data_IF_859824533656
#
_entry.id   IF_859824533656
#
_cell.length_a   1.000
_cell.length_b   1.000
_cell.length_c   1.000
_cell.angle_alpha   90.00
_cell.angle_beta   90.00
_cell.angle_gamma   90.00
#
_symmetry.space_group_name_H-M   'P 1'
#
loop_
_entity.id
_entity.type
_entity.pdbx_description
1 polymer ?
#
# COMPACT_ATOMS: atom_id res chain seq x y z
N UNK A 1 17.42 5.88 -13.00
CA UNK A 1 16.93 4.47 -12.55
C UNK A 1 17.62 3.97 -11.17
N UNK A 2 17.11 4.15 -10.04
CA UNK A 2 18.42 3.56 -9.03
C UNK A 2 18.68 2.06 -8.83
N UNK A 3 19.58 1.66 -8.14
CA UNK A 3 20.08 0.29 -8.24
C UNK A 3 19.37 -0.52 -7.81
N UNK A 4 18.72 -1.64 -8.27
CA UNK A 4 18.27 -2.38 -7.13
C UNK A 4 18.77 -3.15 -5.94
N UNK A 5 18.21 -2.67 -4.63
CA UNK A 5 18.93 -3.19 -3.93
C UNK A 5 19.20 -4.81 -3.63
N UNK A 6 20.61 -5.42 -2.93
CA UNK A 6 20.27 -6.76 -2.52
C UNK A 6 19.64 -7.00 -1.64
N UNK A 7 18.97 -6.46 -1.08
CA UNK A 7 18.00 -7.13 -0.06
C UNK A 7 16.64 -6.78 -0.81
N UNK A 8 15.95 -7.90 -0.20
CA UNK A 8 14.46 -7.65 -0.49
C UNK A 8 13.77 -6.57 -0.14
N UNK A 9 12.23 -5.81 -0.39
CA UNK A 9 11.87 -5.15 0.41
C UNK A 9 10.97 -5.35 1.72
N UNK A 10 10.92 -6.55 1.58
CA UNK A 10 10.26 -7.14 2.94
C UNK A 10 11.35 -7.59 4.45
N UNK A 11 12.19 -7.87 3.93
CA UNK A 11 13.66 -8.08 4.42
C UNK A 11 13.86 -6.12 5.25
N UNK A 12 14.18 -5.79 4.35
CA UNK A 12 14.04 -4.08 4.62
C UNK A 12 13.47 -3.88 5.46
N UNK A 13 11.91 -3.60 5.41
CA UNK A 13 11.14 -3.31 6.14
C UNK A 13 11.10 -4.37 7.44
N UNK A 14 10.86 -5.65 7.77
CA UNK A 14 11.15 -6.28 8.65
C UNK A 14 12.43 -5.88 10.01
N UNK A 15 13.64 -5.48 8.82
CA UNK A 15 15.17 -4.54 9.85
C UNK A 15 14.79 -3.70 10.10
N UNK A 16 14.17 -2.89 9.43
CA UNK A 16 14.36 -1.48 9.89
C UNK A 16 13.18 -1.29 10.98
N UNK A 17 11.76 -2.33 11.38
CA UNK A 17 10.97 -2.45 12.17
C UNK A 17 11.74 -2.78 13.63
N UNK A 18 12.71 -3.94 13.15
CA UNK A 18 13.23 -4.63 14.42
C UNK A 18 14.26 -3.85 14.89
N UNK A 19 15.04 -2.92 14.59
CA UNK A 19 15.77 -2.15 15.09
C UNK A 19 15.42 -0.61 15.47
N UNK A 20 14.00 -0.20 14.92
CA UNK A 20 12.67 0.94 15.20
C UNK A 20 12.28 0.70 16.92
N UNK A 21 11.63 -0.51 16.89
CA UNK A 21 10.57 -0.70 17.43
C UNK A 21 10.83 -1.81 18.90
N UNK A 22 12.29 -2.41 18.50
CA UNK A 22 12.66 -3.80 19.83
C UNK A 22 13.88 -3.03 20.45
N UNK A 23 13.45 -1.84 20.72
CA UNK A 23 14.62 -1.09 22.16
C UNK A 23 16.19 -1.13 21.53
N UNK A 24 16.73 -2.07 20.55
CA UNK A 24 17.75 -2.46 20.49
C UNK A 24 18.70 -1.39 19.48
N UNK A 25 20.55 -1.45 19.73
CA UNK A 25 21.41 -0.52 18.69
C UNK A 25 20.85 -1.10 17.64
N UNK A 26 21.08 0.11 16.62
CA UNK A 26 21.36 -0.04 15.13
C UNK A 26 22.48 -1.17 14.49
N UNK A 27 23.36 -1.11 15.88
CA UNK A 27 24.57 -1.72 15.17
C UNK A 27 24.50 -3.22 15.43
N UNK A 28 23.82 -3.79 16.58
CA UNK A 28 23.79 -4.66 16.91
C UNK A 28 22.67 -5.67 15.93
N UNK A 29 21.52 -5.34 16.10
CA UNK A 29 20.37 -5.72 14.84
C UNK A 29 21.38 -5.77 13.92
N UNK A 30 22.62 -4.73 12.81
CA UNK A 30 22.96 -4.99 11.89
C UNK A 30 23.93 -6.03 11.87
N UNK A 31 24.46 -6.39 12.85
CA UNK A 31 25.50 -7.72 13.41
C UNK A 31 25.02 -8.91 13.15
N UNK A 32 23.81 -8.54 13.71
CA UNK A 32 22.47 -10.08 13.67
C UNK A 32 22.26 -10.64 12.68
N UNK A 33 22.33 -9.29 11.81
CA UNK A 33 21.19 -9.71 10.43
C UNK A 33 22.26 -9.50 9.33
N UNK A 34 23.65 -9.54 9.82
CA UNK A 34 24.66 -9.67 8.67
C UNK A 34 25.27 -8.29 7.72
N UNK A 35 24.35 -7.20 8.21
CA UNK A 35 24.28 -5.94 7.43
C UNK A 35 24.96 -5.20 7.95
N UNK A 36 25.06 -4.09 6.87
CA UNK A 36 26.24 -2.77 7.03
C UNK A 36 25.33 -2.10 7.96
N UNK A 37 26.00 -1.56 9.19
CA UNK A 37 24.93 -0.67 10.00
C UNK A 37 24.47 0.74 9.58
N UNK A 38 25.34 1.44 8.35
CA UNK A 38 24.90 2.33 7.89
C UNK A 38 24.22 2.05 6.46
N UNK A 39 23.57 1.09 6.10
CA UNK A 39 22.74 0.16 5.38
C UNK A 39 21.33 0.31 6.76
N UNK A 40 21.66 -0.18 7.43
CA UNK A 40 19.77 -0.47 8.40
C UNK A 40 19.59 0.85 8.62
N UNK A 41 20.51 1.71 9.00
CA UNK A 41 20.40 2.73 9.72
C UNK A 41 19.30 3.70 8.30
N UNK A 42 19.97 3.59 7.68
CA UNK A 42 19.65 4.48 5.75
C UNK A 42 18.07 3.37 5.81
N UNK A 43 17.43 2.63 6.11
CA UNK A 43 16.26 2.12 5.91
C UNK A 43 15.37 2.49 7.18
N UNK A 44 16.03 2.43 8.83
CA UNK A 44 14.80 2.86 9.94
C UNK A 44 15.07 4.40 9.53
N UNK A 45 15.26 5.48 8.94
CA UNK A 45 15.44 6.68 8.37
C UNK A 45 14.29 6.72 7.50
N UNK A 46 13.85 5.81 6.48
CA UNK A 46 13.11 5.51 5.05
C UNK A 46 11.79 5.25 6.38
N UNK A 47 12.04 4.43 6.76
CA UNK A 47 10.52 4.01 8.04
C UNK A 47 9.92 4.97 9.00
N UNK A 48 10.89 5.30 9.35
CA UNK A 48 10.24 7.00 9.68
C UNK A 48 9.84 8.27 9.57
N UNK A 49 10.45 8.23 8.18
CA UNK A 49 9.55 9.27 7.39
C UNK A 49 8.12 8.64 6.77
N UNK A 50 8.40 7.22 6.17
CA UNK A 50 6.78 6.42 5.93
C UNK A 50 5.88 6.67 7.49
N UNK A 51 6.52 7.00 8.63
CA UNK A 51 5.52 6.68 9.33
C UNK A 51 4.93 8.26 9.97
N UNK A 52 5.61 8.81 9.82
CA UNK A 52 5.66 10.31 9.68
C UNK A 52 4.71 11.16 8.76
N UNK A 53 4.99 10.59 8.01
CA UNK A 53 4.42 11.45 6.46
C UNK A 53 2.76 10.86 6.00
N UNK A 54 3.13 9.56 6.07
CA UNK A 54 2.32 8.33 6.37
C UNK A 54 3.51 7.73 5.23
N UNK A 55 2.20 6.28 4.60
CA UNK A 55 3.17 5.68 3.15
C UNK A 55 3.42 7.01 2.13
N UNK A 56 4.64 6.75 1.57
CA UNK A 56 5.23 7.63 0.53
C UNK A 56 3.81 7.64 0.13
N UNK A 57 3.53 9.82 0.13
CA UNK A 57 2.81 10.13 -0.25
C UNK A 57 2.11 9.19 -2.17
N UNK A 58 0.85 8.96 -2.16
CA UNK A 58 0.55 7.92 -3.35
C UNK A 58 0.50 9.19 -4.28
N UNK A 59 1.48 9.82 -5.33
CA UNK A 59 1.59 10.40 -6.61
C UNK A 59 0.62 11.24 -6.83
N UNK A 60 0.44 12.80 -7.12
CA UNK A 60 -0.69 13.31 -7.27
C UNK A 60 -1.18 12.96 -8.45
N UNK A 61 -0.90 12.07 -9.26
CA UNK A 61 -0.98 11.40 -10.44
C UNK A 61 -2.10 9.47 -9.83
N UNK A 62 -1.53 9.01 -8.88
CA UNK A 62 -1.79 7.97 -8.25
C UNK A 62 -3.62 8.34 -7.18
N UNK A 63 -3.10 9.18 -7.11
CA UNK A 63 -4.30 9.67 -6.02
C UNK A 63 -5.39 10.38 -6.52
N UNK A 64 -5.02 10.92 -7.59
CA UNK A 64 -6.39 11.47 -9.18
C UNK A 64 -6.48 9.97 -9.72
N UNK A 65 -6.03 8.78 -10.00
CA UNK A 65 -6.10 7.63 -10.68
C UNK A 65 -7.42 7.09 -9.68
N UNK A 66 -6.40 6.59 -8.44
CA UNK A 66 -7.74 6.57 -7.33
C UNK A 66 -9.20 6.91 -7.22
N UNK A 67 -8.94 8.46 -7.23
CA UNK A 67 -10.62 8.87 -7.17
C UNK A 67 -11.29 9.13 -8.71
N UNK A 68 -11.11 9.10 -9.56
CA UNK A 68 -10.98 8.45 -10.61
C UNK A 68 -11.91 6.63 -11.05
N UNK A 69 -11.12 5.97 -10.36
CA UNK A 69 -11.45 4.45 -10.28
C UNK A 69 -12.46 4.36 -9.15
N UNK A 70 -12.71 5.23 -8.21
CA UNK A 70 -14.11 5.36 -6.93
C UNK A 70 -15.02 5.55 -7.84
N UNK A 71 -14.89 6.71 -8.44
CA UNK A 71 -16.11 7.61 -9.31
C UNK A 71 -17.02 6.09 -9.77
N UNK A 72 -15.90 6.00 -10.90
CA UNK A 72 -16.52 5.08 -12.14
C UNK A 72 -17.21 3.52 -11.19
N UNK A 73 -16.59 2.58 -10.15
CA UNK A 73 -16.64 2.30 -9.64
C UNK A 73 -18.45 2.63 -8.74
N UNK A 74 -18.42 3.61 -8.43
CA UNK A 74 -19.54 3.95 -8.00
C UNK A 74 -20.86 4.38 -8.97
N UNK A 75 -20.47 4.46 -10.43
CA UNK A 75 -21.33 5.06 -11.68
C UNK A 75 -21.63 3.12 -12.06
N UNK A 76 -20.95 2.13 -12.04
CA UNK A 76 -20.52 1.44 -12.25
C UNK A 76 -22.30 0.05 -11.64
N UNK A 77 -22.00 0.67 -10.50
CA UNK A 77 -22.99 0.12 -8.90
C UNK A 77 -24.11 0.36 -9.39
N UNK A 78 -24.64 1.59 -9.50
CA UNK A 78 -25.75 2.37 -9.98
C UNK A 78 -26.58 1.88 -11.32
N UNK A 79 -25.62 1.35 -12.50
CA UNK A 79 -26.07 1.10 -13.42
C UNK A 79 -26.03 -0.36 -13.43
N UNK A 80 -25.85 -1.12 -12.80
CA UNK A 80 -26.32 -2.77 -12.08
C UNK A 80 -27.53 -2.67 -11.62
N UNK A 81 -27.16 -1.55 -10.49
CA UNK A 81 -28.88 -1.97 -9.75
C UNK A 81 -29.98 -1.21 -11.17
N UNK A 82 -30.25 -0.49 -11.45
CA UNK A 82 -30.82 -0.17 -12.35
C UNK A 82 -31.47 -1.50 -13.28
N UNK A 83 -30.51 -2.02 -13.89
CA UNK A 83 -30.67 -2.74 -14.72
C UNK A 83 -31.21 -4.02 -14.15
N UNK A 84 -30.77 -4.73 -12.78
CA UNK A 84 -31.32 -4.95 -11.87
C UNK A 84 -33.09 -5.00 -11.74
N UNK A 85 -32.91 -3.88 -11.48
CA UNK A 85 -34.33 -3.78 -11.16
C UNK A 85 -35.35 -3.81 -12.38
N UNK A 86 -34.76 -2.95 -13.26
CA UNK A 86 -35.73 -3.64 -14.47
C UNK A 86 -35.67 -5.00 -15.28
N UNK A 87 -34.32 -5.83 -14.80
CA UNK A 87 -34.73 -6.95 -15.10
C UNK A 87 -35.73 -7.78 -14.02
N UNK A 88 -36.14 -7.55 -12.76
CA UNK A 88 -36.98 -8.02 -11.83
C UNK A 88 -38.72 -7.42 -12.36
N UNK A 89 -38.04 -6.01 -13.08
CA UNK A 89 -39.91 -5.56 -13.58
C UNK A 89 -40.37 -6.30 -14.78
N UNK A 90 -39.53 -6.58 -15.53
CA UNK A 90 -39.28 -7.18 -16.43
C UNK A 90 -40.49 -8.76 -16.47
N UNK A 91 -39.48 -9.73 -15.67
CA UNK A 91 -39.74 -10.57 -15.10
C UNK A 91 -41.12 -10.92 -14.54
N UNK A 92 -41.40 -10.11 -13.84
CA UNK A 92 -42.75 -10.29 -13.49
C UNK A 92 -44.11 -10.18 -14.09
N UNK A 93 -43.86 -8.38 -15.32
CA UNK A 93 -45.15 -8.51 -16.23
C UNK A 93 -44.80 -9.69 -17.14
N UNK A 94 -43.90 -10.56 -17.64
CA UNK A 94 -44.22 -11.45 -18.35
C UNK A 94 -44.64 -13.10 -17.83
N UNK A 95 -44.53 -13.20 -16.61
CA UNK A 95 -45.24 -14.39 -15.56
C UNK A 95 -46.66 -14.06 -15.59
N UNK A 96 -47.62 -12.86 -16.27
CA UNK A 96 -48.92 -12.83 -16.02
C UNK A 96 -49.42 -13.09 -17.54
#
# INVERSE_FOLDING_TARGET
>A
MGRRSKYPEEFRRNAAKLALDGGRSIRDVARELGVNHETLRNWVEALRRERRDGPAAVSGEERAELARLRRRVAELELEKEVLRKAAVFFARETDR
#
